data_IF_259143984787
#
_entry.id   IF_259143984787
#
_cell.length_a   1.000
_cell.length_b   1.000
_cell.length_c   1.000
_cell.angle_alpha   90.00
_cell.angle_beta   90.00
_cell.angle_gamma   90.00
#
_symmetry.space_group_name_H-M   'P 1'
#
loop_
_entity.id
_entity.type
_entity.pdbx_description
1 polymer ?
#
# COMPACT_ATOMS: atom_id res chain seq x y z
N UNK A 1 -11.53 -15.81 7.39
CA UNK A 1 -12.45 -14.57 7.98
C UNK A 1 -10.64 -14.23 8.33
N UNK A 2 -10.22 -13.49 7.90
CA UNK A 2 -8.33 -12.60 8.19
C UNK A 2 -9.35 -12.14 9.52
N UNK A 3 -8.71 -11.76 10.43
CA UNK A 3 -8.91 -11.32 11.67
C UNK A 3 -8.58 -10.01 11.42
N UNK A 4 -9.27 -8.91 11.11
CA UNK A 4 -8.89 -7.86 11.17
C UNK A 4 -8.73 -7.17 12.29
N UNK A 5 -7.73 -7.13 13.08
CA UNK A 5 -7.41 -6.63 14.62
C UNK A 5 -8.16 -5.17 14.52
N UNK A 6 -9.33 -4.93 14.91
CA UNK A 6 -10.57 -4.22 14.87
C UNK A 6 -10.27 -3.43 16.30
N UNK A 7 -9.58 -2.36 16.36
CA UNK A 7 -9.36 -1.98 17.87
C UNK A 7 -10.65 -1.12 18.32
N UNK A 8 -11.44 -1.59 19.23
CA UNK A 8 -13.04 -0.84 19.71
C UNK A 8 -12.64 0.57 19.42
N UNK A 9 -13.35 0.79 18.10
CA UNK A 9 -13.88 2.42 17.99
C UNK A 9 -13.38 3.28 16.67
N UNK A 10 -12.31 2.33 16.54
CA UNK A 10 -11.84 2.58 15.03
C UNK A 10 -12.38 2.20 13.72
N UNK A 11 -12.74 3.01 12.94
CA UNK A 11 -13.54 2.77 11.20
C UNK A 11 -12.49 2.30 10.48
N UNK A 12 -12.56 1.62 9.74
CA UNK A 12 -11.32 1.60 8.93
C UNK A 12 -11.69 2.58 7.37
N UNK A 13 -10.79 3.17 6.79
CA UNK A 13 -11.07 4.52 6.01
C UNK A 13 -11.09 4.12 4.69
N UNK A 14 -10.62 2.74 4.36
CA UNK A 14 -11.10 2.30 3.41
C UNK A 14 -10.32 0.46 3.36
N UNK A 15 -11.00 -0.04 2.40
CA UNK A 15 -10.41 -1.83 2.10
C UNK A 15 -10.51 -1.92 0.60
N UNK A 16 -9.23 -3.14 0.27
CA UNK A 16 -9.32 -3.07 -1.30
C UNK A 16 -8.99 -4.78 -1.45
N UNK A 17 -9.31 -5.30 -2.56
CA UNK A 17 -9.04 -6.42 -3.04
C UNK A 17 -7.35 -6.21 -3.15
N UNK A 18 -6.58 -7.33 -2.83
CA UNK A 18 -5.08 -7.33 -2.89
C UNK A 18 -4.99 -9.21 -3.08
N UNK A 19 -4.00 -9.21 -4.32
CA UNK A 19 -3.23 -10.60 -4.29
C UNK A 19 -2.29 -11.33 -3.61
N UNK A 20 -2.35 -12.35 -3.20
CA UNK A 20 -0.73 -13.03 -2.54
C UNK A 20 0.03 -13.60 -3.86
N UNK A 21 -0.59 -13.27 -5.14
CA UNK A 21 0.23 -14.37 -6.43
C UNK A 21 0.24 -13.20 -7.27
N UNK A 22 1.48 -13.21 -8.17
CA UNK A 22 1.71 -12.33 -9.28
C UNK A 22 1.91 -12.83 -10.91
N UNK A 23 0.59 -13.79 -10.95
CA UNK A 23 0.11 -14.55 -11.74
C UNK A 23 -0.64 -13.42 -12.74
N UNK A 24 -0.84 -12.27 -12.24
CA UNK A 24 -1.91 -10.97 -12.83
C UNK A 24 -1.20 -10.19 -14.08
N UNK A 25 -1.27 -10.43 -14.97
CA UNK A 25 0.08 -10.24 -16.11
C UNK A 25 -0.46 -8.03 -16.05
N UNK A 26 0.64 -7.68 -15.83
CA UNK A 26 0.55 -6.27 -16.01
C UNK A 26 0.43 -5.97 -13.81
N UNK A 27 0.27 -6.94 -12.89
CA UNK A 27 0.73 -6.59 -11.67
C UNK A 27 2.19 -6.06 -10.96
N UNK A 28 2.37 -5.54 -10.18
CA UNK A 28 3.61 -6.09 -9.46
C UNK A 28 4.01 -6.12 -8.41
N UNK A 29 4.75 -6.34 -7.45
CA UNK A 29 5.17 -6.39 -5.96
C UNK A 29 4.78 -4.90 -5.44
N UNK A 30 4.07 -4.77 -4.27
CA UNK A 30 4.29 -4.24 -3.48
C UNK A 30 4.72 -4.37 -2.11
N UNK A 31 5.44 -3.78 -1.06
CA UNK A 31 6.26 -4.16 -0.07
C UNK A 31 5.91 -3.32 0.79
N UNK A 32 5.74 -3.52 2.17
CA UNK A 32 5.73 -2.84 3.20
C UNK A 32 7.07 -2.98 4.41
N UNK A 33 7.64 -2.31 4.85
CA UNK A 33 8.86 -2.25 5.58
C UNK A 33 8.97 -1.93 6.64
N UNK A 34 9.86 -2.34 7.90
CA UNK A 34 10.09 -1.35 8.96
C UNK A 34 11.46 -1.47 8.91
N UNK A 35 12.31 -0.52 9.74
CA UNK A 35 13.65 -0.45 9.55
C UNK A 35 13.77 -1.36 11.39
N UNK A 36 14.29 -1.88 11.07
CA UNK A 36 14.97 -3.05 12.01
C UNK A 36 14.99 -2.61 13.59
N UNK A 37 15.44 -1.45 13.91
CA UNK A 37 16.18 -0.63 15.11
C UNK A 37 15.27 1.01 15.18
N UNK A 38 14.30 1.19 14.50
CA UNK A 38 13.38 2.62 14.73
C UNK A 38 11.72 1.73 14.35
N UNK A 39 11.35 3.58 14.27
CA UNK A 39 9.82 3.34 14.07
C UNK A 39 10.18 4.08 12.85
N UNK A 40 10.70 3.81 11.65
CA UNK A 40 10.68 3.97 10.26
C UNK A 40 10.07 3.17 9.78
N UNK A 41 8.59 3.28 9.23
CA UNK A 41 8.25 2.51 8.25
C UNK A 41 8.63 2.73 6.33
N UNK A 42 8.47 2.19 5.44
CA UNK A 42 8.90 2.10 4.06
C UNK A 42 7.92 1.25 3.44
N UNK A 43 7.67 1.91 2.18
CA UNK A 43 6.45 1.45 0.77
C UNK A 43 7.54 1.60 -0.25
N UNK A 44 7.39 0.03 -1.11
CA UNK A 44 8.25 0.32 -2.12
C UNK A 44 7.62 -0.92 -3.05
N UNK A 45 7.17 -0.22 -4.24
CA UNK A 45 6.80 -1.16 -5.53
C UNK A 45 7.76 -1.76 -6.70
N UNK A 46 7.72 -2.54 -6.91
CA UNK A 46 8.57 -3.34 -8.04
C UNK A 46 10.19 -3.38 -7.64
N UNK A 47 10.36 -3.29 -6.08
CA UNK A 47 12.11 -3.19 -6.10
C UNK A 47 12.15 -4.85 -4.81
N UNK A 48 13.42 -4.83 -4.75
CA UNK A 48 13.49 -5.57 -3.46
C UNK A 48 13.10 -4.76 -2.01
N UNK A 49 13.34 -5.19 -0.73
CA UNK A 49 13.22 -4.45 0.08
C UNK A 49 14.67 -4.10 0.25
N UNK A 50 15.16 -2.73 0.88
CA UNK A 50 16.06 -1.89 1.03
C UNK A 50 16.92 -2.64 2.35
N UNK A 51 18.50 -2.53 2.24
CA UNK A 51 18.70 -3.10 3.03
C UNK A 51 18.79 -2.33 4.55
N UNK A 52 18.23 -2.97 5.85
CA UNK A 52 18.13 -1.82 6.94
C UNK A 52 16.78 -2.33 7.62
N UNK A 53 16.08 -2.65 6.80
CA UNK A 53 14.44 -2.47 6.25
C UNK A 53 14.12 -4.45 6.44
N UNK A 54 13.19 -4.47 7.46
CA UNK A 54 12.66 -6.02 7.58
C UNK A 54 11.02 -5.94 7.02
N UNK A 55 10.87 -7.18 6.05
CA UNK A 55 9.56 -6.67 5.14
C UNK A 55 8.23 -7.05 6.48
N UNK A 56 7.51 -6.49 6.52
CA UNK A 56 6.07 -6.42 7.54
C UNK A 56 5.52 -7.31 6.30
N UNK A 57 4.56 -7.08 5.16
CA UNK A 57 3.61 -7.15 4.47
C UNK A 57 3.89 -7.19 2.99
N UNK A 58 3.46 -8.33 2.40
CA UNK A 58 3.46 -8.34 0.59
C UNK A 58 2.34 -8.08 -0.01
N UNK A 59 1.77 -7.98 -1.07
CA UNK A 59 0.87 -8.07 -1.63
C UNK A 59 1.11 -7.62 -3.49
N UNK A 60 0.04 -7.73 -4.15
CA UNK A 60 0.26 -7.36 -5.75
C UNK A 60 -1.06 -6.29 -6.20
N UNK A 61 -0.31 -5.61 -6.75
CA UNK A 61 -1.04 -3.94 -7.29
C UNK A 61 -0.89 -3.68 -8.55
N UNK A 62 -1.91 -3.16 -9.03
CA UNK A 62 -1.40 -2.21 -10.59
C UNK A 62 -1.09 -1.32 -10.45
N UNK A 63 0.44 -1.18 -11.07
CA UNK A 63 0.84 0.01 -11.33
C UNK A 63 0.03 1.01 -12.48
N UNK A 64 -0.45 0.40 -12.69
CA UNK A 64 -1.76 1.26 -13.81
C UNK A 64 -3.12 1.15 -14.04
N UNK A 65 -4.00 1.75 -13.90
CA UNK A 65 -5.11 1.49 -14.15
C UNK A 65 -5.69 0.62 -15.25
N UNK A 66 -6.52 -0.39 -14.83
CA UNK A 66 -6.99 -1.20 -15.82
C UNK A 66 -9.03 -1.04 -15.61
N UNK A 67 -9.43 -0.31 -16.84
CA UNK A 67 -10.37 0.50 -17.11
C UNK A 67 -11.64 -0.65 -16.53
N UNK A 68 -12.69 -0.50 -15.67
CA UNK A 68 -13.86 -2.08 -15.39
C UNK A 68 -13.21 -2.52 -14.10
N UNK A 69 -11.94 -2.77 -13.54
CA UNK A 69 -11.37 -4.08 -12.81
C UNK A 69 -10.47 -3.61 -12.09
N UNK A 70 -9.33 -2.54 -11.93
CA UNK A 70 -8.66 -1.73 -11.24
C UNK A 70 -8.52 -0.45 -11.45
N UNK A 71 -9.40 0.59 -10.90
CA UNK A 71 -9.87 1.37 -11.83
C UNK A 71 -9.72 2.62 -9.69
N UNK A 72 -9.32 1.89 -8.79
CA UNK A 72 -9.27 3.25 -7.60
C UNK A 72 -8.03 3.16 -7.65
N UNK A 73 -7.58 4.25 -7.68
CA UNK A 73 -6.08 4.94 -7.20
C UNK A 73 -5.67 5.01 -5.91
N UNK A 74 -4.60 4.46 -5.34
CA UNK A 74 -4.51 4.31 -4.13
C UNK A 74 -2.64 5.48 -4.18
N UNK A 75 -2.57 6.50 -3.46
CA UNK A 75 -1.56 7.41 -3.40
C UNK A 75 -0.67 7.02 -2.61
N UNK A 76 0.59 6.97 -2.28
CA UNK A 76 1.48 6.90 -1.08
C UNK A 76 2.55 7.62 -0.67
N UNK A 77 2.21 8.35 0.20
CA UNK A 77 3.03 9.49 0.93
C UNK A 77 4.23 9.36 1.61
N UNK A 78 5.12 9.60 2.16
CA UNK A 78 6.21 9.46 3.22
C UNK A 78 5.87 10.82 3.79
N UNK A 79 5.67 10.38 5.58
CA UNK A 79 5.47 11.55 6.27
C UNK A 79 6.97 11.90 7.67
N UNK A 80 8.06 11.87 6.13
CA UNK A 80 9.70 11.49 6.36
C UNK A 80 10.11 12.10 8.32
N UNK A 81 8.98 12.87 8.32
CA UNK A 81 8.96 13.77 10.00
C UNK A 81 8.80 13.06 10.51
N UNK A 82 7.79 11.56 10.44
CA UNK A 82 7.12 11.75 11.30
C UNK A 82 7.19 9.71 11.18
N UNK A 83 8.50 9.72 10.36
CA UNK A 83 9.03 8.03 10.39
C UNK A 83 7.41 6.84 9.31
N UNK A 84 6.82 7.93 9.18
CA UNK A 84 5.58 6.95 8.82
C UNK A 84 5.19 7.41 7.05
N UNK A 85 4.40 6.35 6.53
CA UNK A 85 3.85 6.01 5.23
C UNK A 85 2.36 6.62 5.28
N UNK A 86 1.86 7.29 4.36
CA UNK A 86 0.32 7.27 4.24
C UNK A 86 0.01 6.63 2.60
N UNK A 87 -1.44 5.93 2.81
CA UNK A 87 -2.34 5.33 1.83
C UNK A 87 -2.91 6.21 1.59
N UNK A 88 -3.47 7.27 0.78
CA UNK A 88 -4.90 8.03 0.82
C UNK A 88 -5.51 7.27 -1.03
N UNK A 89 -6.71 7.48 -0.38
CA UNK A 89 -7.79 7.10 -2.05
C UNK A 89 -8.80 8.22 -2.40
N UNK A 90 -8.69 9.39 -1.18
CA UNK A 90 -8.95 10.40 -1.42
C UNK A 90 -8.02 11.51 -2.00
N UNK A 91 -9.14 11.50 -3.41
CA UNK A 91 -8.23 12.43 -4.57
C UNK A 91 -7.62 13.89 -4.14
N UNK A 92 -7.44 14.16 -2.62
CA UNK A 92 -7.50 15.28 -2.09
C UNK A 92 -5.58 15.19 -1.32
N UNK A 93 -4.92 14.80 -2.10
CA UNK A 93 -3.41 14.60 -1.13
C UNK A 93 -2.94 16.03 -1.67
N UNK A 94 -2.50 16.85 -0.78
CA UNK A 94 -1.74 18.25 -1.25
C UNK A 94 -0.39 18.51 -1.41
N UNK A 95 0.34 17.27 -1.85
CA UNK A 95 1.70 16.74 -1.82
C UNK A 95 1.81 15.69 -2.86
N UNK A 96 2.75 15.83 -3.85
CA UNK A 96 3.09 14.70 -4.70
C UNK A 96 3.55 13.60 -4.16
N UNK A 97 3.04 11.93 -4.40
CA UNK A 97 2.96 10.87 -3.81
C UNK A 97 4.15 10.50 -4.39
N UNK A 98 5.05 9.44 -3.49
CA UNK A 98 6.10 8.57 -3.83
C UNK A 98 5.62 8.04 -5.08
N UNK A 99 4.97 7.38 -5.33
CA UNK A 99 3.90 6.87 -6.36
C UNK A 99 2.47 6.18 -6.08
N UNK A 100 1.99 5.76 -6.98
CA UNK A 100 0.54 5.53 -7.11
C UNK A 100 0.27 3.86 -7.78
N UNK A 101 -0.55 3.21 -7.48
CA UNK A 101 -0.99 1.72 -7.77
C UNK A 101 -2.39 1.95 -7.74
N UNK A 102 -3.05 1.20 -8.44
CA UNK A 102 -4.94 1.05 -8.55
C UNK A 102 -4.97 -0.66 -8.35
N UNK A 103 -6.52 -0.38 -7.72
CA UNK A 103 -6.70 -1.18 -6.81
C UNK A 103 -8.51 -1.87 -7.15
N UNK A 104 -9.00 -2.45 -6.73
CA UNK A 104 -10.64 -3.07 -6.69
C UNK A 104 -11.06 -2.46 -5.11
N UNK A 105 -11.54 -1.48 -5.33
CA UNK A 105 -12.16 -1.14 -3.79
C UNK A 105 -13.26 -2.08 -3.17
N UNK A 106 -12.88 -2.67 -1.79
CA UNK A 106 -13.69 -3.86 -1.85
C UNK A 106 -15.07 -3.76 -1.55
N UNK A 107 -16.49 -4.15 -1.56
CA UNK A 107 -17.57 -4.11 -1.48
C UNK A 107 -18.04 -3.76 -0.31
#
# INVERSE_FOLDING_TARGET
>A
MADIDDKPGEKPLFSFQAFNFGQVAGSDRLLFGKKTNALDYICVMGRRMPVGYDKMSELWVFPKQVTGMFDNRVDVYSLFELGTIELDMSKQGNEDPLFSFYVKKAD
#
